data_IF_856430337119
#
_entry.id   IF_856430337119
#
_cell.length_a   1.000
_cell.length_b   1.000
_cell.length_c   1.000
_cell.angle_alpha   90.00
_cell.angle_beta   90.00
_cell.angle_gamma   90.00
#
_symmetry.space_group_name_H-M   'P 1'
#
loop_
_entity.id
_entity.type
_entity.pdbx_description
1 polymer ?
#
# COMPACT_ATOMS: atom_id res chain seq x y z
N UNK A 1 7.70 37.72 26.83
CA UNK A 1 8.18 39.02 27.76
C UNK A 1 9.09 39.65 26.85
N UNK A 2 8.76 40.52 26.49
CA UNK A 2 10.45 41.68 25.75
C UNK A 2 11.32 41.87 26.53
N UNK A 3 12.02 41.75 26.20
CA UNK A 3 13.69 41.91 26.89
C UNK A 3 13.50 43.70 26.71
N UNK A 4 13.46 44.50 27.77
CA UNK A 4 13.49 46.17 27.45
C UNK A 4 12.28 47.04 27.80
N UNK A 5 11.65 45.82 28.05
CA UNK A 5 10.12 46.99 28.45
C UNK A 5 10.36 47.15 30.25
N UNK A 6 10.55 48.83 30.53
CA UNK A 6 10.44 49.17 31.88
C UNK A 6 9.45 48.75 32.77
N UNK A 7 9.32 49.33 34.25
CA UNK A 7 8.26 48.81 34.63
C UNK A 7 6.55 49.19 34.21
N UNK A 8 5.78 49.20 34.42
CA UNK A 8 4.56 50.04 34.03
C UNK A 8 4.45 50.96 34.90
N UNK A 9 4.29 52.02 34.52
CA UNK A 9 4.34 53.28 35.11
C UNK A 9 3.92 53.68 36.42
N UNK A 10 2.81 52.70 37.28
CA UNK A 10 2.38 52.61 38.60
C UNK A 10 3.43 52.04 39.35
N UNK A 11 4.36 50.71 38.83
CA UNK A 11 5.38 50.58 39.51
C UNK A 11 6.77 51.72 39.54
N UNK A 12 6.69 52.74 38.42
CA UNK A 12 8.22 53.15 38.05
C UNK A 12 8.29 54.41 39.09
N UNK A 13 6.57 54.49 39.28
CA UNK A 13 6.07 55.89 39.85
C UNK A 13 6.94 55.66 41.41
N UNK A 14 5.52 54.38 42.15
CA UNK A 14 6.58 53.92 43.12
C UNK A 14 8.19 53.50 43.67
N UNK A 15 8.55 52.79 42.72
CA UNK A 15 10.01 52.71 42.97
C UNK A 15 10.66 54.12 43.35
N UNK A 16 10.61 55.28 42.52
CA UNK A 16 10.94 56.47 42.39
C UNK A 16 10.52 57.29 43.69
N UNK A 17 8.97 57.09 44.29
CA UNK A 17 8.86 57.33 45.62
C UNK A 17 9.89 56.89 46.98
N UNK A 18 9.57 55.44 46.70
CA UNK A 18 10.68 54.43 47.60
C UNK A 18 11.72 54.66 47.67
N UNK A 19 12.49 55.34 46.46
CA UNK A 19 14.19 56.08 46.65
C UNK A 19 13.74 57.27 47.22
N UNK A 20 12.99 57.88 46.86
CA UNK A 20 12.93 59.27 47.74
C UNK A 20 12.89 59.60 49.10
N UNK A 21 12.12 58.38 49.85
CA UNK A 21 11.51 58.28 51.38
C UNK A 21 13.10 57.09 51.79
N UNK A 22 13.62 56.97 51.48
CA UNK A 22 14.27 55.63 52.45
C UNK A 22 14.37 54.42 51.85
N UNK A 23 12.66 54.45 51.49
CA UNK A 23 12.15 52.84 51.78
C UNK A 23 12.78 51.58 50.62
N UNK A 24 13.85 52.31 50.07
CA UNK A 24 14.34 51.13 48.61
C UNK A 24 15.96 50.72 49.84
N UNK A 25 16.43 51.37 50.44
CA UNK A 25 17.22 50.41 51.50
C UNK A 25 16.35 49.40 52.47
N UNK A 26 15.26 49.35 52.43
CA UNK A 26 14.44 48.44 53.70
C UNK A 26 14.50 47.45 52.67
N UNK A 27 14.38 47.34 51.61
CA UNK A 27 14.29 46.20 50.54
C UNK A 27 15.06 44.75 50.04
N UNK A 28 16.69 45.44 50.37
CA UNK A 28 17.62 45.31 50.34
C UNK A 28 17.49 43.38 51.01
N UNK A 29 18.54 42.73 50.55
CA UNK A 29 18.36 41.39 51.35
C UNK A 29 16.84 40.34 51.03
N UNK A 30 17.59 39.02 51.58
CA UNK A 30 16.23 37.96 51.65
C UNK A 30 15.09 38.30 52.52
N UNK A 31 14.09 38.17 51.61
CA UNK A 31 12.81 38.28 52.52
C UNK A 31 12.58 36.92 53.38
N UNK A 32 12.20 37.52 54.57
CA UNK A 32 12.01 36.12 55.69
C UNK A 32 11.46 35.44 55.67
N UNK A 33 10.46 34.99 54.37
CA UNK A 33 9.97 34.14 54.08
C UNK A 33 10.30 32.77 53.00
N UNK A 34 11.75 33.40 52.70
CA UNK A 34 12.47 32.43 51.66
C UNK A 34 13.18 31.51 52.62
N UNK A 35 13.12 30.56 51.94
CA UNK A 35 14.20 29.22 53.50
C UNK A 35 15.66 29.56 52.77
N UNK A 36 16.64 29.14 53.71
CA UNK A 36 17.83 29.46 53.53
C UNK A 36 18.35 28.48 52.14
N UNK A 37 18.03 27.13 52.24
CA UNK A 37 18.37 26.40 50.81
C UNK A 37 17.85 27.38 49.45
N UNK A 38 17.17 28.01 49.71
CA UNK A 38 16.92 28.99 48.29
C UNK A 38 17.70 29.72 48.36
N UNK A 39 18.55 30.08 48.64
CA UNK A 39 19.23 31.57 49.08
C UNK A 39 20.80 30.71 48.79
N UNK A 40 21.36 30.33 49.38
CA UNK A 40 22.89 29.60 50.14
C UNK A 40 22.70 28.04 49.69
N UNK A 41 23.93 27.77 49.61
CA UNK A 41 24.37 26.49 49.09
C UNK A 41 24.80 26.13 47.27
N UNK A 42 25.43 24.78 47.49
CA UNK A 42 25.67 24.76 45.94
C UNK A 42 24.30 24.10 45.33
N UNK A 43 23.30 23.46 45.55
CA UNK A 43 22.13 22.84 45.17
C UNK A 43 21.83 23.50 44.04
N UNK A 44 22.07 22.49 42.71
CA UNK A 44 21.75 22.84 41.25
C UNK A 44 20.39 23.56 41.34
N UNK A 45 19.45 23.17 41.85
CA UNK A 45 17.51 23.70 42.20
C UNK A 45 17.63 24.86 42.71
N UNK A 46 18.55 25.77 43.36
CA UNK A 46 18.87 27.02 43.90
C UNK A 46 18.03 28.06 43.26
N UNK A 47 16.78 29.15 43.52
CA UNK A 47 15.71 29.72 42.69
C UNK A 47 16.35 31.24 42.88
N UNK A 48 16.94 31.77 43.81
CA UNK A 48 17.50 32.93 44.02
C UNK A 48 19.27 33.17 43.66
N UNK A 49 19.35 34.09 43.72
CA UNK A 49 21.00 34.73 43.81
C UNK A 49 21.16 36.18 43.94
N UNK A 50 21.84 36.41 44.99
CA UNK A 50 22.46 37.71 44.84
C UNK A 50 23.01 38.65 43.74
N UNK A 51 22.89 39.41 43.71
CA UNK A 51 23.48 40.44 42.23
C UNK A 51 25.05 40.64 42.94
N UNK A 52 25.96 40.49 42.39
CA UNK A 52 27.64 40.51 42.40
C UNK A 52 27.93 41.62 42.04
N UNK A 53 27.13 42.52 41.03
CA UNK A 53 27.30 43.36 40.39
C UNK A 53 27.28 44.56 41.20
N UNK A 54 27.31 45.09 41.90
CA UNK A 54 26.48 46.34 43.29
C UNK A 54 27.42 45.96 43.93
N UNK A 55 28.25 46.57 44.31
CA UNK A 55 28.93 46.80 45.47
C UNK A 55 28.16 47.10 46.75
N UNK A 56 27.74 47.62 47.10
CA UNK A 56 27.03 48.67 47.40
C UNK A 56 25.10 47.85 47.86
N UNK A 57 25.19 47.18 47.23
CA UNK A 57 23.71 46.80 47.17
C UNK A 57 23.10 44.78 47.24
N UNK A 58 22.74 44.97 48.05
CA UNK A 58 22.55 43.10 48.03
C UNK A 58 20.77 42.78 47.68
N UNK A 59 21.26 42.92 46.28
CA UNK A 59 19.58 42.54 45.34
C UNK A 59 19.45 41.34 45.48
N UNK A 60 18.24 40.57 45.55
CA UNK A 60 17.77 39.13 45.26
C UNK A 60 16.88 39.06 43.95
N UNK A 61 18.12 38.06 42.94
CA UNK A 61 17.87 37.63 41.64
C UNK A 61 17.24 36.54 41.29
N UNK A 62 16.27 36.32 40.43
CA UNK A 62 15.48 34.85 40.47
C UNK A 62 16.78 33.85 39.23
N UNK A 63 17.12 33.02 39.36
CA UNK A 63 17.86 32.40 39.07
C UNK A 63 17.38 31.22 37.54
N UNK A 64 17.53 31.52 37.03
CA UNK A 64 16.43 30.66 36.47
C UNK A 64 16.88 29.13 35.91
N UNK A 65 18.41 28.99 35.86
CA UNK A 65 19.08 28.35 35.26
C UNK A 65 20.49 27.93 36.34
N UNK A 66 20.84 26.74 36.25
CA UNK A 66 22.04 26.73 36.79
C UNK A 66 22.88 25.66 35.88
N UNK A 67 23.76 26.31 35.35
CA UNK A 67 25.50 25.96 34.33
C UNK A 67 25.84 24.72 35.70
N UNK A 68 25.81 23.51 35.29
CA UNK A 68 26.76 22.40 35.61
C UNK A 68 27.84 22.15 34.31
N UNK A 69 28.77 21.20 34.82
CA UNK A 69 29.87 20.77 33.64
C UNK A 69 30.13 19.58 34.66
N UNK A 70 29.28 18.28 34.02
CA UNK A 70 29.47 16.87 34.34
C UNK A 70 30.12 16.07 32.83
N UNK A 71 31.29 15.50 33.38
CA UNK A 71 32.43 15.20 32.27
C UNK A 71 32.27 15.45 30.57
N UNK A 72 32.92 17.35 30.90
CA UNK A 72 33.10 17.89 30.13
C UNK A 72 31.63 18.37 29.25
N UNK A 73 30.74 17.82 29.57
CA UNK A 73 29.51 18.33 28.90
C UNK A 73 29.14 19.49 29.59
N UNK A 74 28.48 20.96 29.06
CA UNK A 74 27.83 21.88 29.72
C UNK A 74 26.32 21.86 29.81
N UNK A 75 25.54 21.73 30.87
CA UNK A 75 24.28 21.34 30.84
C UNK A 75 23.65 22.03 31.73
N UNK A 76 22.22 22.39 31.17
CA UNK A 76 21.52 23.54 32.18
C UNK A 76 20.29 22.97 32.93
N UNK A 77 20.61 23.21 34.10
CA UNK A 77 19.91 22.91 35.68
C UNK A 77 18.43 23.68 36.00
N UNK A 78 17.45 23.30 35.25
CA UNK A 78 16.19 24.26 35.65
C UNK A 78 16.48 24.88 36.92
N UNK A 79 15.92 25.87 37.79
CA UNK A 79 15.95 26.16 39.45
C UNK A 79 14.53 25.58 39.63
N UNK A 80 14.61 26.00 41.29
CA UNK A 80 13.01 26.09 41.76
C UNK A 80 12.36 24.65 42.31
N UNK A 81 11.77 24.63 43.15
CA UNK A 81 11.30 23.21 43.97
C UNK A 81 9.92 23.09 43.34
N UNK A 82 9.27 23.71 42.65
CA UNK A 82 7.94 23.72 42.20
C UNK A 82 8.04 21.87 41.45
N UNK A 83 6.86 21.32 41.44
CA UNK A 83 6.66 20.54 40.76
C UNK A 83 6.98 20.60 39.09
N UNK A 84 6.75 21.95 38.74
CA UNK A 84 7.08 22.05 37.46
C UNK A 84 8.41 21.97 36.85
N UNK A 85 8.97 22.88 38.18
CA UNK A 85 10.54 22.67 37.79
C UNK A 85 11.54 21.37 38.03
N UNK A 86 11.31 20.72 38.52
CA UNK A 86 11.51 19.03 38.78
C UNK A 86 10.81 18.38 37.99
N UNK A 87 9.64 18.57 37.03
CA UNK A 87 9.48 17.62 35.77
C UNK A 87 10.23 18.97 34.57
N UNK A 88 10.36 19.69 34.72
CA UNK A 88 11.59 20.34 33.51
C UNK A 88 13.04 19.83 33.49
N UNK A 89 13.51 19.93 35.07
CA UNK A 89 14.82 19.09 35.15
C UNK A 89 15.05 17.27 34.55
N UNK A 90 13.68 16.68 34.87
CA UNK A 90 13.65 15.45 33.92
C UNK A 90 13.43 15.47 33.17
N UNK A 91 13.13 16.30 32.32
CA UNK A 91 12.63 16.17 30.89
C UNK A 91 13.92 16.77 30.20
N UNK A 92 14.84 17.97 30.64
CA UNK A 92 16.07 17.93 30.28
C UNK A 92 17.08 16.93 30.68
N UNK A 93 17.16 16.28 31.60
CA UNK A 93 18.28 15.23 32.00
C UNK A 93 17.81 13.94 31.16
N UNK A 94 16.55 13.53 30.92
CA UNK A 94 16.21 12.62 29.42
C UNK A 94 16.74 13.30 28.23
N UNK A 95 16.63 14.23 27.75
CA UNK A 95 17.20 14.66 26.66
C UNK A 95 18.50 14.74 26.55
N UNK A 96 19.54 14.74 27.57
CA UNK A 96 20.49 14.90 27.54
C UNK A 96 21.27 13.63 27.96
N UNK A 97 20.62 12.59 28.27
CA UNK A 97 20.84 10.99 28.71
C UNK A 97 22.03 11.07 29.95
N UNK A 98 21.17 11.77 30.79
CA UNK A 98 21.64 11.64 32.09
C UNK A 98 20.90 11.27 33.24
N UNK A 99 21.66 10.61 34.08
CA UNK A 99 20.97 9.70 35.35
C UNK A 99 19.97 10.71 36.15
N UNK A 100 18.77 9.87 36.28
CA UNK A 100 17.67 11.14 36.59
C UNK A 100 16.70 9.69 37.10
N UNK A 101 15.67 10.28 38.26
CA UNK A 101 14.76 9.43 38.76
C UNK A 101 13.71 10.51 39.49
N UNK A 102 12.07 9.94 38.82
CA UNK A 102 10.87 10.86 39.36
C UNK A 102 9.88 10.32 38.05
N UNK A 103 8.81 10.46 38.30
CA UNK A 103 7.43 10.16 37.35
C UNK A 103 7.58 11.12 36.24
N UNK A 104 7.08 10.23 34.77
CA UNK A 104 7.40 10.60 33.92
C UNK A 104 6.19 10.93 32.98
N UNK A 105 5.38 11.78 33.08
CA UNK A 105 4.19 12.11 32.63
C UNK A 105 3.36 11.11 31.68
N UNK A 106 4.01 10.57 30.69
CA UNK A 106 3.69 9.28 29.67
C UNK A 106 4.91 8.44 29.08
N UNK A 107 4.71 7.48 29.49
CA UNK A 107 6.46 6.77 28.89
C UNK A 107 6.64 6.52 27.27
N UNK A 108 4.85 6.58 27.14
CA UNK A 108 4.85 6.12 25.03
C UNK A 108 5.38 7.86 24.93
N UNK A 109 5.43 8.73 25.41
CA UNK A 109 5.25 10.55 24.88
C UNK A 109 7.27 10.30 25.26
N UNK A 110 7.74 9.71 25.46
CA UNK A 110 9.47 10.02 25.64
C UNK A 110 9.75 9.36 24.52
N UNK A 111 9.12 7.76 24.88
CA UNK A 111 9.30 6.56 23.62
C UNK A 111 9.54 6.98 22.31
N UNK A 112 8.56 8.14 21.79
CA UNK A 112 8.30 8.02 20.46
C UNK A 112 8.81 9.50 20.01
N UNK A 113 9.64 10.55 21.76
CA UNK A 113 11.06 10.96 20.59
C UNK A 113 12.18 10.44 19.92
N UNK A 114 11.91 9.24 20.50
CA UNK A 114 13.28 7.95 19.61
C UNK A 114 13.10 7.80 19.16
N UNK A 115 11.94 7.64 18.34
CA UNK A 115 11.34 6.83 17.34
C UNK A 115 12.28 6.71 15.93
N UNK A 116 12.60 8.24 15.53
CA UNK A 116 13.44 8.59 14.54
C UNK A 116 14.35 8.16 14.80
N UNK A 117 15.19 8.51 16.02
CA UNK A 117 16.73 8.22 15.84
C UNK A 117 16.97 6.72 15.91
N UNK A 118 15.92 5.55 16.65
CA UNK A 118 15.79 4.39 16.43
C UNK A 118 16.19 3.71 14.76
N UNK A 119 14.71 4.74 14.10
CA UNK A 119 14.93 4.09 12.57
C UNK A 119 15.64 3.93 11.92
N UNK A 120 16.62 5.37 12.24
CA UNK A 120 17.82 5.86 11.66
C UNK A 120 19.03 4.84 11.88
N UNK A 121 19.27 4.72 12.78
CA UNK A 121 19.87 3.69 14.03
C UNK A 121 19.91 2.27 12.58
N UNK A 122 18.58 2.14 12.83
CA UNK A 122 18.37 0.46 11.88
C UNK A 122 18.12 0.40 10.45
N UNK A 123 17.99 1.70 9.96
CA UNK A 123 18.44 2.17 8.21
C UNK A 123 19.87 1.83 7.99
N UNK A 124 20.87 2.60 8.91
CA UNK A 124 22.38 2.23 8.64
C UNK A 124 22.81 1.29 9.17
N UNK A 125 22.64 -0.27 10.06
CA UNK A 125 23.04 -1.20 10.19
C UNK A 125 22.02 -2.13 9.25
N UNK A 126 21.40 -2.03 8.03
CA UNK A 126 20.85 -2.80 7.01
C UNK A 126 22.04 -3.58 6.41
N UNK A 127 21.99 -4.82 6.20
CA UNK A 127 22.86 -5.15 5.49
C UNK A 127 23.29 -4.59 3.91
N UNK A 128 24.64 -4.25 3.60
CA UNK A 128 24.73 -3.85 2.16
C UNK A 128 25.46 -4.08 1.16
N UNK A 129 25.45 -3.96 0.24
CA UNK A 129 26.28 -4.93 -1.14
C UNK A 129 27.60 -4.47 -1.06
N UNK A 130 27.82 -2.83 0.03
CA UNK A 130 29.70 -2.22 0.32
C UNK A 130 30.43 -3.60 1.04
N UNK A 131 29.60 -4.11 1.90
CA UNK A 131 30.43 -5.18 2.87
C UNK A 131 30.70 -6.48 1.98
N UNK A 132 30.32 -6.72 0.77
CA UNK A 132 30.31 -7.82 0.16
C UNK A 132 31.70 -7.89 -0.87
N UNK A 133 32.23 -8.59 -0.66
CA UNK A 133 33.63 -9.09 -1.65
C UNK A 133 32.78 -9.32 -3.21
N UNK A 134 33.83 -9.57 -3.66
CA UNK A 134 33.28 -9.35 -5.76
C UNK A 134 33.47 -11.07 -5.62
N UNK A 135 32.34 -11.04 -6.63
CA UNK A 135 31.53 -12.75 -6.86
C UNK A 135 30.96 -12.94 -5.79
N UNK A 136 30.66 -12.32 -4.56
CA UNK A 136 29.98 -13.19 -3.13
C UNK A 136 28.35 -12.87 -3.48
N UNK A 137 27.55 -14.00 -3.01
CA UNK A 137 26.28 -13.66 -2.67
C UNK A 137 25.79 -13.17 -1.49
N UNK A 138 24.42 -12.02 -1.55
CA UNK A 138 24.10 -11.66 -0.02
C UNK A 138 23.06 -13.33 0.45
N UNK A 139 23.51 -13.56 1.70
CA UNK A 139 23.26 -14.83 2.27
C UNK A 139 21.30 -14.43 2.39
N UNK A 140 20.38 -15.04 2.24
CA UNK A 140 19.00 -14.95 2.78
C UNK A 140 18.89 -14.69 4.47
N UNK A 141 19.52 -15.28 4.94
CA UNK A 141 19.75 -14.96 6.12
C UNK A 141 19.51 -13.36 6.61
N UNK A 142 20.23 -12.59 5.99
CA UNK A 142 20.81 -11.32 5.96
C UNK A 142 18.84 -10.44 6.16
N UNK A 143 17.85 -11.55 5.41
CA UNK A 143 16.76 -10.72 4.97
C UNK A 143 16.00 -10.13 6.86
N UNK A 144 16.84 -11.14 8.22
CA UNK A 144 15.87 -10.76 9.32
C UNK A 144 16.60 -9.11 9.72
N UNK A 145 17.59 -8.67 8.99
CA UNK A 145 18.33 -7.38 9.32
C UNK A 145 18.25 -6.25 8.16
N UNK A 146 17.02 -6.49 7.13
CA UNK A 146 16.52 -5.40 6.34
C UNK A 146 15.28 -4.75 7.43
N UNK A 147 15.64 -3.49 6.38
CA UNK A 147 14.57 -2.25 6.77
C UNK A 147 13.92 -1.76 6.04
N UNK A 148 14.52 -2.20 4.41
CA UNK A 148 14.07 -1.19 3.06
C UNK A 148 14.57 -2.22 2.24
N UNK A 149 13.90 -2.47 1.03
CA UNK A 149 14.21 -2.98 -0.04
C UNK A 149 15.34 -1.98 -1.15
N UNK A 150 15.46 -0.99 -0.56
CA UNK A 150 15.74 -0.12 -1.58
C UNK A 150 17.54 -0.52 -1.81
N UNK A 151 17.88 -1.00 -1.13
CA UNK A 151 19.48 -1.81 -1.56
C UNK A 151 19.26 -2.69 -2.45
N UNK A 152 18.83 -3.28 -2.93
CA UNK A 152 17.69 -4.65 -4.02
C UNK A 152 17.67 -4.58 -5.00
N UNK A 153 18.50 -5.29 -6.06
CA UNK A 153 17.71 -5.13 -7.67
C UNK A 153 16.59 -5.84 -7.21
N UNK A 154 15.19 -5.50 -7.28
CA UNK A 154 14.20 -6.33 -7.03
C UNK A 154 13.71 -6.15 -9.05
N UNK A 155 13.92 -4.59 -9.62
CA UNK A 155 13.50 -4.64 -10.85
C UNK A 155 14.62 -4.36 -11.61
N UNK A 156 15.67 -5.17 -11.97
CA UNK A 156 16.70 -5.56 -13.04
C UNK A 156 16.76 -4.23 -14.73
N UNK A 157 17.32 -3.92 -14.64
CA UNK A 157 18.12 -3.61 -16.54
C UNK A 157 18.22 -4.80 -16.89
N UNK A 158 17.99 -5.05 -18.54
CA UNK A 158 18.92 -6.19 -19.37
C UNK A 158 19.48 -6.65 -18.90
N UNK A 159 20.76 -5.34 -18.12
CA UNK A 159 22.37 -5.96 -18.14
C UNK A 159 22.24 -6.58 -16.69
N UNK A 160 21.82 -6.07 -15.66
CA UNK A 160 21.36 -6.64 -14.22
C UNK A 160 21.03 -8.51 -14.13
N UNK A 161 19.79 -8.34 -15.18
CA UNK A 161 19.85 -9.54 -15.42
C UNK A 161 20.08 -10.97 -15.67
N UNK A 162 21.27 -10.54 -16.47
CA UNK A 162 22.35 -11.15 -17.02
C UNK A 162 23.53 -11.87 -16.15
N UNK A 163 23.50 -11.34 -15.05
CA UNK A 163 24.21 -11.22 -13.25
C UNK A 163 24.07 -12.27 -13.21
N UNK A 164 24.70 -13.44 -12.75
CA UNK A 164 24.94 -14.34 -11.59
C UNK A 164 23.77 -14.89 -10.96
N UNK A 165 22.56 -15.17 -11.97
CA UNK A 165 21.05 -16.03 -11.25
C UNK A 165 21.19 -17.26 -12.10
N UNK A 166 22.14 -17.43 -12.82
CA UNK A 166 21.55 -18.95 -13.27
C UNK A 166 22.51 -20.18 -12.60
N UNK A 167 23.95 -19.77 -11.47
CA UNK A 167 25.01 -20.33 -11.32
C UNK A 167 25.38 -20.05 -9.75
N UNK A 168 23.74 -19.64 -9.02
CA UNK A 168 24.18 -19.48 -7.92
C UNK A 168 24.31 -21.00 -7.24
N UNK A 169 25.40 -21.38 -6.04
CA UNK A 169 25.43 -22.36 -5.24
C UNK A 169 24.09 -22.32 -4.04
N UNK A 170 23.39 -21.58 -4.06
CA UNK A 170 22.93 -21.13 -2.51
C UNK A 170 21.37 -20.45 -3.31
N UNK A 171 20.45 -20.59 -2.74
CA UNK A 171 18.89 -20.46 -3.04
C UNK A 171 18.28 -20.45 -1.73
N UNK A 172 17.47 -19.94 -1.71
CA UNK A 172 17.18 -17.96 -2.17
C UNK A 172 18.02 -17.34 -1.67
N UNK A 173 18.31 -16.22 -2.50
CA UNK A 173 19.64 -15.44 -2.15
C UNK A 173 19.19 -13.89 -2.03
N UNK A 174 19.65 -12.49 -1.47
CA UNK A 174 19.32 -11.10 -1.51
C UNK A 174 20.60 -10.58 -3.03
N UNK A 175 20.95 -11.40 -3.91
CA UNK A 175 21.41 -10.47 -4.71
C UNK A 175 23.30 -11.13 -5.27
N UNK A 176 23.54 -10.52 -5.93
CA UNK A 176 25.07 -10.82 -6.01
C UNK A 176 25.86 -9.44 -6.56
N UNK A 177 26.94 -9.51 -6.25
CA UNK A 177 28.02 -8.69 -6.33
C UNK A 177 28.90 -8.84 -7.41
N UNK A 178 28.52 -8.75 -8.29
CA UNK A 178 29.66 -8.57 -10.04
C UNK A 178 31.02 -7.93 -9.16
N UNK A 179 30.55 -6.62 -8.88
CA UNK A 179 31.87 -5.83 -8.41
C UNK A 179 31.20 -4.66 -8.51
N UNK A 180 31.78 -3.91 -7.33
CA UNK A 180 31.64 -2.13 -6.86
C UNK A 180 30.29 -1.61 -7.30
N UNK A 181 29.94 -1.57 -8.47
CA UNK A 181 28.83 -0.94 -9.31
C UNK A 181 27.73 -1.79 -9.98
N UNK A 182 28.18 -3.03 -9.84
CA UNK A 182 27.25 -4.09 -10.86
C UNK A 182 26.61 -5.32 -9.76
N UNK A 183 25.54 -5.46 -10.09
CA UNK A 183 24.67 -6.15 -8.57
C UNK A 183 23.40 -6.89 -9.79
N UNK A 184 23.23 -8.12 -9.09
CA UNK A 184 22.45 -9.34 -10.09
C UNK A 184 20.95 -8.75 -9.30
N UNK A 185 20.43 -9.57 -9.86
CA UNK A 185 18.55 -9.83 -9.21
C UNK A 185 18.49 -10.14 -7.99
N UNK A 186 17.95 -9.74 -6.97
CA UNK A 186 17.60 -9.99 -5.59
C UNK A 186 16.46 -11.31 -5.67
N UNK A 187 16.15 -12.08 -4.89
CA UNK A 187 14.69 -12.41 -4.42
C UNK A 187 13.81 -11.85 -3.80
N UNK A 188 12.46 -11.26 -4.43
CA UNK A 188 11.89 -10.47 -3.21
C UNK A 188 11.78 -10.82 -2.39
N UNK A 189 12.09 -9.91 -1.10
CA UNK A 189 12.29 -10.84 0.51
C UNK A 189 10.62 -10.05 1.22
N UNK A 190 9.86 -9.59 0.66
CA UNK A 190 9.03 -8.79 0.90
C UNK A 190 8.10 -10.13 1.54
N UNK A 191 7.31 -10.07 2.84
CA UNK A 191 7.00 -8.77 3.70
C UNK A 191 8.69 -9.03 4.20
N UNK A 192 8.90 -8.09 4.88
CA UNK A 192 10.24 -7.70 5.75
C UNK A 192 9.99 -7.84 6.88
N UNK A 193 10.42 -8.77 7.65
CA UNK A 193 10.65 -8.81 9.20
C UNK A 193 10.27 -7.58 9.99
N UNK A 194 9.49 -8.03 11.14
CA UNK A 194 8.97 -6.88 12.27
C UNK A 194 10.64 -6.56 12.95
N UNK A 195 10.71 -5.62 13.70
CA UNK A 195 11.70 -5.10 14.35
C UNK A 195 11.84 -6.19 15.58
N UNK A 196 12.59 -6.74 16.12
CA UNK A 196 12.64 -6.56 17.89
C UNK A 196 13.00 -5.98 18.62
N UNK A 197 12.31 -6.01 19.48
CA UNK A 197 12.48 -4.61 20.43
C UNK A 197 12.70 -4.93 22.04
N UNK A 198 13.47 -4.91 23.33
CA UNK A 198 13.40 -5.53 24.39
C UNK A 198 12.19 -4.10 24.80
N UNK A 199 10.90 -4.87 25.29
CA UNK A 199 9.76 -4.37 26.29
C UNK A 199 8.74 -3.56 25.36
N UNK A 200 7.38 -3.69 25.53
CA UNK A 200 6.33 -3.44 25.26
C UNK A 200 6.26 -2.01 24.61
N UNK A 201 6.29 -0.73 25.31
CA UNK A 201 6.21 0.77 24.97
C UNK A 201 6.78 0.63 23.58
N UNK A 202 8.07 0.18 23.15
CA UNK A 202 9.00 0.70 22.38
C UNK A 202 8.25 -0.02 20.79
N UNK A 203 7.82 -1.54 20.77
CA UNK A 203 7.15 -2.19 20.42
C UNK A 203 5.43 -1.62 19.52
N UNK A 204 5.46 -1.37 20.77
CA UNK A 204 4.27 -0.41 20.40
C UNK A 204 3.85 0.15 19.37
N UNK A 205 4.50 1.81 19.82
CA UNK A 205 5.13 2.98 18.93
C UNK A 205 5.46 2.25 17.39
N UNK A 206 6.45 1.51 17.53
CA UNK A 206 6.78 0.74 16.01
C UNK A 206 5.31 -0.48 15.62
N UNK A 207 4.30 -0.43 16.14
CA UNK A 207 3.32 -0.77 15.62
C UNK A 207 3.54 -2.38 15.86
N UNK A 208 3.69 -3.29 16.42
CA UNK A 208 4.31 -4.30 16.39
C UNK A 208 3.47 -5.18 17.32
N UNK A 209 2.94 -4.76 18.41
CA UNK A 209 1.92 -4.78 19.32
C UNK A 209 0.25 -5.23 19.17
N UNK A 210 0.27 -4.96 17.62
CA UNK A 210 -1.25 -4.97 16.87
C UNK A 210 -1.62 -6.23 16.41
N UNK A 211 -2.31 -6.96 16.91
CA UNK A 211 -2.73 -8.04 15.95
C UNK A 211 -3.05 -7.60 14.88
N UNK A 212 -2.57 -8.35 13.72
CA UNK A 212 -2.41 -8.03 12.32
C UNK A 212 -3.37 -8.01 11.67
N UNK A 213 -3.72 -7.53 10.64
CA UNK A 213 -5.01 -7.16 10.30
C UNK A 213 -5.68 -8.69 9.84
N UNK A 214 -6.73 -9.53 10.17
CA UNK A 214 -7.64 -10.90 10.60
C UNK A 214 -8.76 -10.44 9.65
N UNK A 215 -8.91 -11.20 8.66
CA UNK A 215 -9.96 -11.28 7.42
C UNK A 215 -10.50 -12.70 7.44
N UNK A 216 -11.75 -13.01 7.75
CA UNK A 216 -12.26 -13.80 7.79
C UNK A 216 -12.10 -14.44 5.81
N UNK A 217 -12.96 -13.59 5.04
CA UNK A 217 -12.37 -13.75 3.11
C UNK A 217 -11.57 -12.51 2.71
N UNK A 218 -11.22 -13.17 2.08
CA UNK A 218 -10.29 -12.26 1.02
C UNK A 218 -10.64 -12.46 -0.29
N UNK A 219 -10.39 -10.91 -1.21
CA UNK A 219 -10.45 -11.66 -2.46
C UNK A 219 -9.29 -10.51 -3.34
N UNK A 220 -9.33 -11.00 -4.76
CA UNK A 220 -8.07 -10.44 -5.34
C UNK A 220 -8.02 -9.11 -5.36
N UNK A 221 -8.91 -8.46 -5.49
CA UNK A 221 -8.99 -7.02 -5.22
C UNK A 221 -8.79 -6.22 -4.32
N UNK A 222 -8.26 -7.25 -2.94
CA UNK A 222 -7.74 -6.45 -1.28
C UNK A 222 -6.66 -7.29 -1.27
N UNK A 223 -6.48 -8.29 -1.65
CA UNK A 223 -5.31 -9.11 -1.61
C UNK A 223 -3.81 -8.19 -2.36
N UNK A 224 -4.14 -7.93 -3.71
CA UNK A 224 -3.52 -7.51 -4.46
C UNK A 224 -2.71 -5.98 -4.19
N UNK A 225 -3.41 -5.13 -3.57
CA UNK A 225 -3.00 -4.05 -2.51
C UNK A 225 -1.72 -4.48 -1.60
N UNK A 226 -1.93 -5.60 -0.92
CA UNK A 226 -1.18 -6.07 0.49
C UNK A 226 -0.05 -6.49 -0.12
N UNK A 227 0.08 -7.58 -1.45
CA UNK A 227 0.73 -7.85 -2.51
C UNK A 227 1.93 -6.35 -2.62
N UNK A 228 1.13 -6.25 -3.33
CA UNK A 228 1.97 -4.57 -4.05
C UNK A 228 2.35 -3.36 -3.15
N UNK A 229 2.06 -3.36 -1.85
CA UNK A 229 2.45 -2.31 -0.86
C UNK A 229 1.07 -2.66 0.57
N UNK A 230 2.05 -3.23 1.31
CA UNK A 230 1.29 -3.59 2.71
C UNK A 230 0.84 -2.18 3.08
N UNK A 231 1.58 -1.08 3.38
CA UNK A 231 1.27 0.16 3.49
C UNK A 231 0.27 0.47 3.14
N UNK A 232 0.39 1.04 2.21
CA UNK A 232 -0.61 1.87 1.10
C UNK A 232 -2.09 0.81 1.29
N UNK A 233 -1.94 -0.37 1.62
CA UNK A 233 -3.02 -1.33 1.61
C UNK A 233 -4.18 -1.17 2.94
N UNK A 234 -3.01 -1.03 4.03
CA UNK A 234 -3.55 -0.57 5.64
C UNK A 234 -4.12 0.43 5.42
N UNK A 235 -3.22 1.98 5.11
CA UNK A 235 -4.10 2.94 4.68
C UNK A 235 -5.30 3.02 3.77
N UNK A 236 -5.37 2.86 2.83
CA UNK A 236 -6.32 2.57 1.91
C UNK A 236 -7.48 1.42 2.72
N UNK A 237 -7.47 0.64 3.13
CA UNK A 237 -8.26 -0.94 3.09
C UNK A 237 -8.58 -0.97 4.57
N UNK A 238 -7.59 -0.29 5.72
CA UNK A 238 -7.63 -0.44 6.69
C UNK A 238 -8.19 1.12 7.70
N UNK A 239 -7.86 1.41 7.25
CA UNK A 239 -7.95 3.02 7.60
C UNK A 239 -8.83 4.07 7.29
N UNK A 240 -9.71 3.32 5.34
CA UNK A 240 -10.63 3.95 4.75
C UNK A 240 -9.72 5.60 4.20
N UNK A 241 -8.40 5.52 4.35
CA UNK A 241 -7.87 7.01 3.98
C UNK A 241 -8.05 7.11 2.38
N UNK A 242 -8.97 8.27 1.98
CA UNK A 242 -9.43 8.42 0.52
C UNK A 242 -8.57 9.73 0.34
N UNK A 243 -7.82 9.96 -0.72
CA UNK A 243 -7.93 11.26 -1.14
C UNK A 243 -9.34 11.63 -1.95
N UNK A 244 -9.53 12.90 -1.77
CA UNK A 244 -10.97 13.83 -2.42
C UNK A 244 -10.99 13.24 -3.48
N UNK A 245 -12.38 13.51 -4.09
CA UNK A 245 -12.49 13.05 -5.27
C UNK A 245 -12.41 14.10 -6.17
N UNK A 246 -11.64 14.49 -7.37
CA UNK A 246 -10.84 14.96 -8.18
C UNK A 246 -12.54 14.89 -9.11
N UNK A 247 -12.97 16.25 -9.44
CA UNK A 247 -13.72 16.24 -10.69
C UNK A 247 -13.13 16.51 -11.75
N UNK A 248 -13.30 14.88 -12.59
CA UNK A 248 -12.80 14.72 -14.13
C UNK A 248 -13.85 14.92 -15.06
N UNK A 249 -13.11 15.56 -16.26
CA UNK A 249 -13.64 16.34 -17.43
C UNK A 249 -14.91 15.28 -17.73
N UNK A 250 -14.14 13.82 -18.13
CA UNK A 250 -14.94 12.61 -18.11
C UNK A 250 -15.05 11.75 -17.56
N UNK A 251 -15.75 10.41 -17.89
CA UNK A 251 -16.16 9.65 -17.11
C UNK A 251 -14.94 9.00 -16.68
N UNK A 252 -15.15 8.23 -15.08
CA UNK A 252 -13.97 7.79 -14.53
C UNK A 252 -13.46 6.06 -15.54
N UNK A 253 -12.14 6.01 -15.51
CA UNK A 253 -11.67 4.81 -15.94
C UNK A 253 -12.76 3.17 -16.24
N UNK A 254 -12.61 3.09 -14.52
CA UNK A 254 -13.30 1.95 -14.17
C UNK A 254 -14.79 2.13 -14.56
N UNK A 255 -15.57 3.19 -14.89
CA UNK A 255 -16.94 3.21 -15.71
C UNK A 255 -16.60 2.88 -17.09
N UNK A 256 -16.02 3.48 -17.62
CA UNK A 256 -15.46 3.28 -18.89
C UNK A 256 -14.91 1.44 -19.38
N UNK A 257 -14.38 1.43 -18.15
CA UNK A 257 -14.02 -0.36 -18.69
C UNK A 257 -15.31 -1.08 -18.55
N UNK A 258 -16.02 -0.91 -17.46
CA UNK A 258 -17.18 -1.67 -17.24
C UNK A 258 -18.50 -1.85 -18.19
N UNK A 259 -18.44 -0.78 -18.96
CA UNK A 259 -19.28 -0.56 -20.06
C UNK A 259 -18.76 -1.58 -21.18
N UNK A 260 -17.31 -1.77 -21.42
CA UNK A 260 -17.05 -2.62 -22.20
C UNK A 260 -16.83 -4.56 -21.50
N UNK A 261 -17.28 -4.70 -20.49
CA UNK A 261 -17.03 -5.54 -20.23
C UNK A 261 -18.48 -6.16 -19.79
N UNK A 262 -19.42 -4.95 -19.71
CA UNK A 262 -20.88 -5.63 -19.48
C UNK A 262 -21.14 -6.03 -20.80
N UNK A 263 -20.63 -5.15 -22.05
CA UNK A 263 -21.05 -5.45 -23.18
C UNK A 263 -20.65 -6.97 -24.11
N UNK A 264 -19.08 -7.36 -23.44
CA UNK A 264 -19.05 -8.49 -23.50
C UNK A 264 -19.84 -9.55 -22.99
N UNK A 265 -19.97 -8.97 -21.68
CA UNK A 265 -20.98 -10.05 -20.89
C UNK A 265 -22.64 -10.29 -21.90
N UNK A 266 -22.81 -9.21 -22.13
CA UNK A 266 -24.01 -9.44 -23.47
C UNK A 266 -23.42 -10.50 -24.24
N UNK A 267 -23.05 -9.79 -25.33
CA UNK A 267 -22.34 -10.93 -26.02
C UNK A 267 -22.39 -12.38 -25.55
N UNK A 268 -22.32 -13.12 -24.92
CA UNK A 268 -22.12 -14.25 -23.85
C UNK A 268 -23.21 -14.63 -23.79
N UNK A 269 -23.78 -13.87 -23.25
CA UNK A 269 -25.35 -14.53 -22.85
C UNK A 269 -26.01 -14.25 -24.05
N UNK A 270 -26.20 -14.11 -25.16
CA UNK A 270 -26.74 -13.52 -26.26
C UNK A 270 -26.21 -15.06 -27.19
N UNK A 271 -25.25 -15.73 -26.96
CA UNK A 271 -24.99 -17.37 -27.13
C UNK A 271 -25.72 -18.38 -26.00
N UNK A 272 -25.85 -18.09 -25.33
CA UNK A 272 -26.89 -19.30 -23.98
C UNK A 272 -25.79 -19.52 -22.62
N UNK A 273 -24.44 -18.18 -22.87
CA UNK A 273 -23.74 -18.42 -21.49
C UNK A 273 -24.62 -17.85 -20.53
N UNK A 274 -24.72 -18.49 -18.99
CA UNK A 274 -25.35 -17.78 -17.91
C UNK A 274 -24.30 -16.83 -17.17
N UNK A 275 -24.66 -15.47 -17.32
CA UNK A 275 -23.73 -14.48 -16.65
C UNK A 275 -23.77 -14.77 -14.91
N UNK A 276 -22.70 -15.25 -14.33
CA UNK A 276 -22.99 -15.41 -12.85
C UNK A 276 -23.53 -16.73 -12.24
N UNK A 277 -23.33 -17.89 -13.54
CA UNK A 277 -24.10 -19.08 -13.59
C UNK A 277 -23.34 -20.08 -13.67
N UNK A 278 -23.93 -21.61 -13.39
CA UNK A 278 -23.28 -22.48 -13.93
C UNK A 278 -22.73 -23.03 -15.10
N UNK A 279 -21.80 -23.16 -14.76
CA UNK A 279 -21.02 -23.93 -16.23
C UNK A 279 -21.84 -24.50 -17.20
N UNK A 280 -21.56 -24.21 -18.56
CA UNK A 280 -21.99 -25.08 -19.88
C UNK A 280 -21.20 -26.66 -19.67
N UNK A 281 -22.30 -27.15 -20.05
CA UNK A 281 -21.47 -28.39 -19.96
C UNK A 281 -20.87 -29.01 -21.49
N UNK A 282 -21.70 -28.13 -22.37
CA UNK A 282 -21.31 -28.58 -24.11
C UNK A 282 -20.16 -26.71 -24.47
N UNK A 283 -18.81 -27.18 -25.19
CA UNK A 283 -18.94 -26.17 -25.66
C UNK A 283 -19.28 -25.71 -27.15
N UNK A 284 -19.19 -24.40 -27.15
CA UNK A 284 -19.65 -24.00 -28.93
C UNK A 284 -18.92 -23.02 -28.92
N UNK A 285 -18.05 -22.70 -29.81
CA UNK A 285 -17.80 -21.17 -30.52
C UNK A 285 -18.03 -20.34 -30.66
N UNK A 286 -17.95 -18.97 -30.36
CA UNK A 286 -19.10 -18.21 -30.90
C UNK A 286 -19.81 -17.82 -32.57
N UNK A 287 -18.91 -18.15 -33.11
CA UNK A 287 -19.10 -18.58 -34.51
C UNK A 287 -20.01 -19.32 -35.29
N UNK A 288 -20.03 -20.17 -34.37
CA UNK A 288 -20.94 -21.63 -34.60
C UNK A 288 -21.81 -21.81 -33.48
N UNK A 289 -22.08 -20.79 -32.66
CA UNK A 289 -23.20 -20.21 -31.43
C UNK A 289 -24.48 -20.09 -31.96
N UNK A 290 -25.37 -19.54 -30.99
CA UNK A 290 -26.76 -18.90 -31.25
C UNK A 290 -27.08 -18.07 -32.05
N UNK A 291 -25.63 -17.21 -32.19
CA UNK A 291 -25.90 -15.96 -32.41
C UNK A 291 -24.70 -16.22 -33.74
N UNK A 292 -24.67 -17.06 -34.81
CA UNK A 292 -23.43 -17.53 -35.19
C UNK A 292 -22.68 -16.60 -36.26
N UNK A 293 -23.41 -14.90 -36.35
CA UNK A 293 -23.06 -14.48 -37.21
C UNK A 293 -22.38 -12.96 -36.16
N UNK A 294 -21.24 -12.21 -36.56
CA UNK A 294 -20.75 -11.07 -36.00
C UNK A 294 -21.69 -10.07 -36.17
N UNK A 295 -22.53 -9.50 -36.52
CA UNK A 295 -24.02 -9.20 -36.96
C UNK A 295 -25.05 -9.20 -35.90
N UNK A 296 -25.31 -10.54 -35.46
CA UNK A 296 -26.09 -10.28 -34.59
C UNK A 296 -25.52 -10.17 -33.45
N UNK A 297 -24.15 -10.94 -33.06
CA UNK A 297 -23.87 -10.26 -31.90
C UNK A 297 -23.60 -8.72 -31.53
N UNK A 298 -23.40 -7.88 -32.50
CA UNK A 298 -23.52 -6.73 -32.77
C UNK A 298 -24.77 -6.12 -32.43
N UNK A 299 -26.05 -6.78 -32.62
CA UNK A 299 -26.98 -6.51 -32.21
C UNK A 299 -27.67 -6.51 -30.79
N UNK A 300 -26.56 -7.90 -30.10
CA UNK A 300 -26.87 -8.11 -28.77
C UNK A 300 -25.85 -6.99 -27.86
N UNK A 301 -24.96 -6.67 -28.22
CA UNK A 301 -24.32 -5.36 -27.84
C UNK A 301 -24.73 -4.01 -27.37
N UNK A 302 -25.73 -3.57 -29.28
CA UNK A 302 -26.32 -2.82 -29.02
C UNK A 302 -27.43 -2.37 -28.28
N UNK A 303 -28.32 -3.57 -28.37
CA UNK A 303 -29.61 -3.68 -27.07
C UNK A 303 -28.86 -3.81 -25.48
N UNK A 304 -27.72 -4.11 -25.08
CA UNK A 304 -27.39 -3.95 -23.72
C UNK A 304 -27.02 -2.31 -23.63
N UNK A 305 -26.42 -1.75 -24.70
CA UNK A 305 -26.33 -0.09 -24.54
C UNK A 305 -27.18 0.37 -24.36
N UNK A 306 -27.98 0.23 -24.81
CA UNK A 306 -29.18 0.81 -25.36
C UNK A 306 -29.97 0.67 -23.53
N UNK A 307 -30.22 -0.66 -22.83
CA UNK A 307 -31.06 -0.51 -21.66
C UNK A 307 -29.84 -0.20 -20.59
N UNK A 308 -28.81 -0.37 -20.52
CA UNK A 308 -27.93 -0.29 -19.16
C UNK A 308 -26.90 0.99 -19.37
N UNK A 309 -27.13 1.80 -20.75
CA UNK A 309 -26.11 3.04 -20.84
C UNK A 309 -26.52 4.32 -21.52
N UNK A 310 -27.91 4.65 -20.91
CA UNK A 310 -29.29 5.75 -21.46
C UNK A 310 -28.38 7.32 -21.94
N UNK A 311 -27.02 7.26 -20.46
CA UNK A 311 -26.25 8.70 -21.22
C UNK A 311 -25.73 9.03 -22.15
N UNK A 312 -25.36 7.42 -22.94
CA UNK A 312 -24.74 7.50 -24.21
C UNK A 312 -25.02 8.38 -25.65
N UNK A 313 -27.02 8.91 -25.30
CA UNK A 313 -27.83 9.55 -26.04
C UNK A 313 -27.82 11.15 -25.77
N UNK A 314 -26.92 11.62 -25.07
CA UNK A 314 -26.70 13.20 -24.16
C UNK A 314 -26.01 13.67 -25.71
N UNK A 315 -26.24 14.55 -25.71
CA UNK A 315 -25.38 16.16 -26.57
C UNK A 315 -24.24 16.76 -25.75
N UNK A 316 -23.99 16.11 -24.82
CA UNK A 316 -22.59 16.80 -24.21
C UNK A 316 -21.36 16.25 -24.57
N UNK A 317 -19.86 16.73 -24.70
CA UNK A 317 -19.20 16.59 -24.77
C UNK A 317 -18.91 15.39 -24.98
N UNK A 318 -19.00 14.31 -23.41
CA UNK A 318 -18.26 13.28 -23.32
C UNK A 318 -19.18 12.19 -23.67
N UNK A 319 -20.36 12.27 -24.26
CA UNK A 319 -21.42 11.63 -24.48
C UNK A 319 -20.84 11.61 -26.24
N UNK A 320 -20.51 12.51 -26.59
CA UNK A 320 -20.11 12.72 -28.08
C UNK A 320 -19.14 12.05 -28.07
N UNK A 321 -18.47 12.33 -27.55
CA UNK A 321 -16.72 11.33 -27.68
C UNK A 321 -17.25 10.03 -27.63
N UNK A 322 -17.62 9.49 -26.23
CA UNK A 322 -18.15 8.16 -26.17
C UNK A 322 -18.15 7.37 -27.22
N UNK A 323 -19.51 8.09 -27.75
CA UNK A 323 -20.90 7.13 -28.66
C UNK A 323 -20.35 6.85 -29.45
N UNK A 324 -18.94 8.40 -30.12
CA UNK A 324 -18.17 8.20 -31.43
C UNK A 324 -17.06 6.87 -30.84
N UNK A 325 -16.61 6.24 -30.15
CA UNK A 325 -15.42 5.60 -29.42
C UNK A 325 -16.23 4.22 -29.72
N UNK A 326 -16.71 4.23 -28.60
CA UNK A 326 -17.52 2.83 -28.28
C UNK A 326 -18.23 1.88 -29.31
N UNK A 327 -19.44 3.11 -30.31
CA UNK A 327 -20.21 2.85 -31.39
C UNK A 327 -20.10 3.23 -32.50
N UNK A 328 -19.12 4.19 -32.60
CA UNK A 328 -18.78 4.89 -34.39
C UNK A 328 -19.75 5.95 -34.65
N UNK A 329 -20.49 6.43 -34.03
CA UNK A 329 -21.84 7.11 -34.60
C UNK A 329 -21.80 8.06 -33.68
N UNK A 330 -22.58 9.37 -34.02
CA UNK A 330 -23.40 10.70 -33.07
C UNK A 330 -24.17 10.03 -32.26
N UNK A 331 -24.24 10.87 -31.30
CA UNK A 331 -24.94 10.75 -30.30
C UNK A 331 -26.80 10.87 -30.86
N UNK A 332 -26.99 11.67 -31.72
CA UNK A 332 -28.28 11.75 -33.10
C UNK A 332 -28.20 10.62 -33.60
N UNK A 333 -27.32 10.12 -33.94
CA UNK A 333 -26.99 8.92 -34.66
C UNK A 333 -27.66 7.57 -33.88
N UNK A 334 -27.32 7.36 -32.32
CA UNK A 334 -27.27 6.91 -31.31
C UNK A 334 -28.64 7.03 -31.39
N UNK A 335 -29.71 8.53 -31.30
CA UNK A 335 -30.97 8.46 -30.52
C UNK A 335 -32.09 8.13 -31.91
N UNK A 336 -31.62 7.95 -33.13
CA UNK A 336 -32.05 8.12 -33.95
C UNK A 336 -32.56 6.38 -34.12
N UNK A 337 -31.72 5.52 -33.66
CA UNK A 337 -31.31 4.50 -33.84
C UNK A 337 -32.53 3.94 -32.04
N UNK A 338 -32.51 3.92 -31.03
CA UNK A 338 -33.05 4.20 -30.01
C UNK A 338 -34.62 3.86 -30.54
N UNK A 339 -35.17 5.18 -31.32
CA UNK A 339 -36.10 5.83 -31.60
C UNK A 339 -36.98 4.39 -32.68
N UNK A 340 -35.92 3.34 -33.51
CA UNK A 340 -36.32 2.62 -34.43
C UNK A 340 -36.55 3.40 -35.64
N UNK A 341 -35.68 4.53 -35.93
CA UNK A 341 -35.60 5.15 -36.92
C UNK A 341 -34.44 4.82 -37.84
N UNK A 342 -33.59 4.53 -37.34
CA UNK A 342 -32.50 4.14 -38.43
C UNK A 342 -31.58 3.14 -37.64
N UNK A 343 -30.96 2.07 -38.64
CA UNK A 343 -29.81 0.95 -38.42
C UNK A 343 -28.61 2.05 -38.42
N UNK A 344 -27.93 1.00 -36.92
CA UNK A 344 -26.59 1.26 -36.86
C UNK A 344 -25.46 0.71 -37.58
N UNK A 345 -25.34 1.15 -38.65
CA UNK A 345 -23.79 0.82 -39.41
C UNK A 345 -22.77 -0.14 -37.93
N UNK A 346 -22.47 -1.32 -37.62
CA UNK A 346 -21.10 -1.94 -37.15
C UNK A 346 -19.98 -0.97 -37.32
N UNK A 347 -19.69 -0.24 -36.33
CA UNK A 347 -18.02 0.07 -35.78
C UNK A 347 -17.70 0.60 -34.35
N UNK A 348 -17.08 1.64 -34.73
CA UNK A 348 -16.14 1.92 -33.10
C UNK A 348 -15.62 0.61 -32.49
N UNK A 349 -15.10 0.66 -31.13
CA UNK A 349 -14.24 -0.28 -30.31
C UNK A 349 -15.53 -1.25 -30.29
N UNK A 350 -16.33 -1.19 -29.73
CA UNK A 350 -17.13 -2.54 -29.35
C UNK A 350 -17.32 -3.58 -30.63
N UNK A 351 -17.74 -3.09 -31.82
CA UNK A 351 -17.51 -4.00 -32.82
C UNK A 351 -16.11 -4.32 -33.47
N UNK A 352 -15.02 -3.67 -33.61
CA UNK A 352 -13.82 -4.63 -33.37
C UNK A 352 -13.66 -5.61 -32.17
N UNK A 353 -14.31 -5.43 -30.99
CA UNK A 353 -14.13 -6.72 -29.93
C UNK A 353 -14.88 -7.66 -30.70
N UNK A 354 -16.32 -7.43 -30.69
CA UNK A 354 -17.20 -8.39 -31.47
C UNK A 354 -16.31 -9.18 -32.80
N UNK A 355 -15.81 -8.50 -33.43
CA UNK A 355 -15.14 -9.35 -34.52
C UNK A 355 -14.56 -10.05 -34.47
N UNK A 356 -13.05 -9.33 -33.40
CA UNK A 356 -12.30 -10.22 -32.92
C UNK A 356 -13.03 -11.74 -32.08
N UNK A 357 -13.75 -11.55 -31.51
CA UNK A 357 -13.82 -12.60 -30.60
C UNK A 357 -14.39 -13.78 -31.67
N UNK A 358 -15.48 -13.50 -32.50
CA UNK A 358 -15.43 -14.23 -33.75
C UNK A 358 -15.06 -14.95 -34.72
N UNK A 359 -13.38 -14.26 -34.34
CA UNK A 359 -12.22 -15.23 -35.58
C UNK A 359 -11.72 -16.62 -34.69
N UNK A 360 -12.21 -16.85 -33.12
CA UNK A 360 -11.55 -17.32 -32.66
C UNK A 360 -12.61 -18.68 -32.69
N UNK A 361 -12.10 -19.89 -33.31
CA UNK A 361 -12.47 -21.02 -33.74
C UNK A 361 -12.67 -22.16 -32.86
N UNK A 362 -11.35 -21.90 -31.94
CA UNK A 362 -11.01 -23.13 -31.35
C UNK A 362 -10.80 -23.18 -29.96
N UNK A 363 -11.86 -21.96 -29.50
CA UNK A 363 -12.10 -21.81 -28.17
C UNK A 363 -13.50 -21.71 -28.06
N UNK A 364 -13.75 -21.96 -27.26
CA UNK A 364 -15.48 -22.02 -26.40
C UNK A 364 -15.67 -21.13 -25.56
N UNK A 365 -16.38 -20.03 -25.09
CA UNK A 365 -17.07 -19.44 -24.09
C UNK A 365 -17.64 -20.68 -23.08
N UNK A 366 -17.85 -21.27 -21.65
CA UNK A 366 -18.42 -22.03 -21.13
C UNK A 366 -18.66 -21.22 -19.73
N UNK A 367 -18.67 -20.47 -19.11
CA UNK A 367 -18.71 -19.16 -17.94
C UNK A 367 -18.52 -18.31 -18.29
N UNK A 368 -18.76 -17.03 -17.70
CA UNK A 368 -19.16 -15.78 -17.76
C UNK A 368 -19.36 -14.95 -16.19
N UNK A 369 -18.58 -14.37 -15.62
CA UNK A 369 -18.86 -13.93 -14.44
C UNK A 369 -18.52 -14.67 -13.23
N UNK A 370 -18.43 -16.02 -13.62
CA UNK A 370 -18.50 -16.99 -13.10
C UNK A 370 -17.68 -16.97 -11.39
N UNK A 371 -18.69 -17.27 -10.40
CA UNK A 371 -18.39 -17.25 -9.05
C UNK A 371 -17.89 -17.68 -8.46
N UNK A 372 -16.41 -17.28 -7.41
CA UNK A 372 -16.16 -18.24 -7.03
C UNK A 372 -16.64 -18.97 -5.52
N UNK A 373 -17.38 -19.95 -5.61
CA UNK A 373 -18.21 -20.21 -4.62
C UNK A 373 -18.41 -21.68 -4.94
N UNK A 374 -18.65 -21.96 -3.62
CA UNK A 374 -19.55 -23.66 -3.25
C UNK A 374 -21.09 -23.69 -3.41
N UNK A 375 -21.89 -24.58 -3.18
CA UNK A 375 -22.97 -24.99 -3.09
C UNK A 375 -23.58 -24.08 -2.00
N UNK A 376 -22.43 -24.98 -0.95
CA UNK A 376 -23.17 -23.58 -0.04
C UNK A 376 -22.83 -22.46 1.22
N UNK A 377 -21.29 -21.77 0.23
CA UNK A 377 -21.16 -20.61 0.32
C UNK A 377 -20.27 -19.87 -0.54
N UNK A 378 -20.75 -18.25 -0.49
CA UNK A 378 -20.07 -17.42 -1.56
C UNK A 378 -18.22 -17.04 -1.47
N UNK A 379 -18.05 -18.63 -0.67
CA UNK A 379 -16.66 -18.14 -0.95
C UNK A 379 -15.94 -19.79 -1.08
N UNK A 380 -14.83 -19.56 -1.38
CA UNK A 380 -13.84 -21.28 -1.53
C UNK A 380 -12.66 -20.73 -0.54
N UNK A 381 -12.81 -21.81 0.55
CA UNK A 381 -11.43 -21.95 1.12
C UNK A 381 -10.28 -22.68 0.63
N UNK A 382 -9.26 -21.96 0.22
CA UNK A 382 -7.52 -22.46 -0.10
C UNK A 382 -6.71 -23.36 0.79
N UNK A 383 -6.52 -24.14 0.47
CA UNK A 383 -6.01 -25.13 1.32
C UNK A 383 -4.01 -24.27 1.42
N UNK A 384 -3.68 -23.77 2.08
CA UNK A 384 -2.27 -22.92 2.13
C UNK A 384 -1.66 -23.06 3.23
N UNK A 385 0.04 -22.91 2.99
CA UNK A 385 0.82 -22.94 4.41
C UNK A 385 1.47 -21.78 4.42
N UNK A 386 1.62 -21.22 5.78
CA UNK A 386 2.38 -20.29 6.12
C UNK A 386 4.23 -20.72 5.97
N UNK A 387 4.84 -19.73 6.02
CA UNK A 387 6.54 -19.81 6.11
C UNK A 387 7.02 -20.78 6.74
N UNK A 388 6.05 -21.27 8.00
CA UNK A 388 6.82 -22.21 8.74
C UNK A 388 6.35 -23.48 8.28
N UNK A 389 5.88 -23.42 6.78
CA UNK A 389 4.97 -25.01 6.28
C UNK A 389 4.06 -25.67 7.38
N UNK A 390 3.78 -24.95 8.25
CA UNK A 390 2.04 -24.90 8.68
C UNK A 390 0.95 -24.46 7.99
N UNK A 391 0.17 -25.43 8.30
CA UNK A 391 -1.60 -25.61 7.41
C UNK A 391 -1.76 -23.87 8.09
N UNK A 392 -2.23 -23.39 7.20
CA UNK A 392 -2.65 -22.02 7.16
C UNK A 392 -3.79 -21.71 6.23
N UNK A 393 -4.98 -22.25 6.10
CA UNK A 393 -5.86 -21.89 4.94
C UNK A 393 -6.93 -20.59 5.39
N UNK A 394 -7.22 -20.06 4.37
CA UNK A 394 -8.04 -19.20 4.18
C UNK A 394 -9.11 -19.08 2.92
N UNK A 395 -10.15 -18.33 3.30
CA UNK A 395 -10.98 -18.07 2.30
C UNK A 395 -10.75 -16.83 1.23
N UNK A 396 -11.44 -17.17 -0.11
CA UNK A 396 -11.29 -16.27 -0.98
C UNK A 396 -13.05 -15.74 -1.54
N UNK A 397 -13.24 -15.11 -2.23
CA UNK A 397 -14.27 -14.31 -3.20
C UNK A 397 -13.72 -13.82 -4.06
N UNK A 398 -15.08 -14.16 -5.03
CA UNK A 398 -14.59 -13.08 -6.63
C UNK A 398 -15.26 -14.13 -7.49
N UNK A 399 -15.07 -13.33 -8.61
CA UNK A 399 -15.77 -13.65 -10.52
C UNK A 399 -14.53 -14.08 -11.11
N UNK A 400 -14.61 -14.97 -12.13
CA UNK A 400 -14.08 -15.30 -12.74
C UNK A 400 -14.75 -14.73 -14.31
N UNK A 401 -13.84 -13.86 -14.63
CA UNK A 401 -14.61 -12.71 -15.61
C UNK A 401 -15.33 -13.48 -17.04
N UNK A 402 -14.02 -14.46 -17.32
CA UNK A 402 -14.61 -15.77 -18.61
C UNK A 402 -13.72 -16.77 -18.24
N UNK A 403 -14.52 -17.79 -18.97
CA UNK A 403 -13.40 -18.95 -19.37
C UNK A 403 -13.97 -19.38 -20.30
N UNK A 404 -12.92 -19.92 -21.48
CA UNK A 404 -12.83 -20.83 -22.63
C UNK A 404 -12.33 -22.35 -22.65
N UNK A 405 -13.51 -23.19 -23.10
CA UNK A 405 -12.67 -24.66 -23.09
C UNK A 405 -11.99 -24.41 -24.68
N UNK A 406 -11.05 -24.95 -24.24
CA UNK A 406 -10.34 -25.23 -25.60
C UNK A 406 -10.53 -26.70 -26.23
N UNK A 407 -11.13 -26.16 -27.89
CA UNK A 407 -11.58 -27.53 -28.62
C UNK A 407 -10.47 -27.72 -29.66
N UNK A 408 -10.24 -28.99 -29.47
CA UNK A 408 -9.50 -29.70 -29.91
C UNK A 408 -10.01 -30.39 -31.20
N UNK A 409 -9.10 -31.15 -32.13
CA UNK A 409 -9.63 -31.79 -33.01
C UNK A 409 -9.53 -33.13 -33.04
N UNK A 410 -10.03 -34.08 -33.39
CA UNK A 410 -10.01 -35.21 -33.26
C UNK A 410 -8.82 -36.22 -32.64
N UNK A 411 -7.74 -35.53 -33.62
CA UNK A 411 -6.51 -35.86 -33.62
C UNK A 411 -6.10 -35.42 -32.73
N UNK A 412 -5.65 -34.27 -32.14
CA UNK A 412 -5.30 -33.47 -31.34
C UNK A 412 -5.71 -34.34 -29.82
N UNK A 413 -6.92 -34.25 -29.48
CA UNK A 413 -7.48 -34.95 -28.46
C UNK A 413 -6.81 -36.55 -28.52
N UNK A 414 -7.21 -37.24 -29.63
CA UNK A 414 -6.87 -38.81 -29.63
C UNK A 414 -5.50 -38.87 -28.39
N UNK A 415 -4.20 -37.97 -29.58
CA UNK A 415 -3.08 -37.82 -29.05
C UNK A 415 -2.74 -37.32 -27.46
N UNK A 416 -3.34 -36.44 -26.60
CA UNK A 416 -3.45 -35.55 -25.56
C UNK A 416 -4.16 -36.67 -24.61
N UNK A 417 -5.39 -37.19 -24.77
CA UNK A 417 -5.82 -38.69 -23.88
C UNK A 417 -4.65 -40.04 -24.01
N UNK A 418 -3.92 -40.38 -25.61
CA UNK A 418 -2.77 -41.55 -24.99
C UNK A 418 -1.68 -41.23 -24.57
N UNK A 419 -1.07 -39.57 -24.40
CA UNK A 419 -0.47 -39.05 -23.30
C UNK A 419 -0.56 -38.98 -21.94
N UNK A 420 -2.00 -38.99 -21.39
CA UNK A 420 -2.75 -38.85 -20.34
C UNK A 420 -3.15 -37.68 -19.87
N UNK A 421 -2.84 -36.35 -20.61
CA UNK A 421 -3.00 -35.61 -20.48
C UNK A 421 -4.97 -34.50 -20.56
N UNK A 422 -5.57 -35.80 -21.14
CA UNK A 422 -6.83 -35.53 -20.89
C UNK A 422 -7.77 -36.72 -20.72
N UNK A 423 -8.74 -36.89 -20.38
CA UNK A 423 -9.48 -37.74 -20.26
C UNK A 423 -11.25 -37.70 -20.38
N UNK A 424 -12.25 -38.26 -20.47
CA UNK A 424 -14.13 -38.27 -20.73
C UNK A 424 -14.02 -38.45 -19.06
N UNK A 425 -13.55 -38.91 -18.14
CA UNK A 425 -14.13 -39.09 -16.90
C UNK A 425 -13.74 -38.16 -16.13
N UNK A 426 -14.97 -37.76 -15.05
CA UNK A 426 -15.03 -37.16 -14.35
C UNK A 426 -13.90 -37.06 -13.22
N UNK A 427 -12.92 -35.82 -13.33
CA UNK A 427 -12.55 -35.65 -11.73
C UNK A 427 -12.29 -34.81 -10.90
N UNK A 428 -12.40 -35.23 -9.54
CA UNK A 428 -13.29 -34.92 -8.17
C UNK A 428 -12.02 -34.45 -7.72
N UNK A 429 -10.85 -34.70 -7.96
CA UNK A 429 -9.68 -34.29 -7.03
C UNK A 429 -8.97 -32.87 -7.66
N UNK A 430 -9.01 -32.29 -6.72
CA UNK A 430 -8.36 -30.73 -7.00
C UNK A 430 -6.56 -31.32 -7.78
N UNK A 431 -6.36 -30.22 -8.42
CA UNK A 431 -4.75 -30.16 -9.08
C UNK A 431 -3.75 -30.09 -8.18
N UNK A 432 -2.66 -30.74 -7.75
CA UNK A 432 -1.73 -30.42 -6.67
C UNK A 432 -0.96 -29.35 -7.41
N UNK A 433 -0.58 -28.01 -7.32
CA UNK A 433 0.18 -26.93 -7.69
C UNK A 433 1.27 -27.22 -7.60
N UNK A 434 2.16 -28.16 -6.54
CA UNK A 434 3.21 -27.85 -6.29
C UNK A 434 3.78 -29.27 -6.57
N UNK A 435 3.23 -30.24 -6.62
CA UNK A 435 3.53 -31.53 -8.21
C UNK A 435 2.20 -31.73 -9.18
N UNK A 436 2.26 -31.21 -9.67
CA UNK A 436 1.02 -30.98 -11.42
C UNK A 436 0.88 -32.72 -11.93
N UNK A 437 2.48 -32.99 -11.51
CA UNK A 437 2.48 -34.58 -12.79
C UNK A 437 1.56 -35.54 -11.78
N UNK A 438 1.61 -35.15 -10.15
CA UNK A 438 1.27 -36.08 -10.18
C UNK A 438 -0.56 -36.08 -10.36
N UNK A 439 -0.93 -35.28 -10.57
CA UNK A 439 -2.36 -34.56 -10.65
C UNK A 439 -2.96 -35.91 -11.89
N UNK A 440 -4.06 -36.23 -11.48
CA UNK A 440 -4.92 -37.05 -12.45
C UNK A 440 -4.75 -36.42 -13.81
N UNK A 441 -5.14 -36.74 -15.14
CA UNK A 441 -5.29 -36.24 -16.24
C UNK A 441 -6.98 -35.31 -16.35
N UNK A 442 -7.11 -34.11 -17.45
CA UNK A 442 -7.89 -33.11 -17.06
C UNK A 442 -9.05 -33.76 -17.78
N UNK A 443 -9.89 -33.39 -17.28
CA UNK A 443 -11.45 -33.66 -18.17
C UNK A 443 -11.64 -32.74 -19.14
N UNK A 444 -11.01 -31.01 -19.22
CA UNK A 444 -11.32 -30.16 -20.29
C UNK A 444 -10.17 -29.46 -19.87
N UNK A 445 -9.58 -29.03 -21.41
CA UNK A 445 -8.35 -27.68 -21.01
C UNK A 445 -9.03 -26.31 -21.31
N UNK A 446 -9.20 -25.08 -20.04
CA UNK A 446 -9.77 -24.49 -20.09
C UNK A 446 -8.43 -22.81 -20.12
N UNK A 447 -9.19 -22.06 -20.99
CA UNK A 447 -8.88 -20.72 -20.76
C UNK A 447 -9.52 -19.72 -19.95
N UNK A 448 -9.00 -19.38 -18.60
CA UNK A 448 -9.08 -18.38 -17.76
C UNK A 448 -8.82 -16.99 -18.55
N UNK A 449 -9.70 -16.02 -18.78
CA UNK A 449 -9.77 -14.60 -19.37
C UNK A 449 -9.76 -13.66 -17.98
N UNK A 450 -9.20 -13.00 -17.80
CA UNK A 450 -9.64 -11.68 -16.80
C UNK A 450 -9.32 -9.95 -18.32
N UNK A 451 -10.84 -9.76 -17.69
CA UNK A 451 -11.16 -8.40 -18.95
C UNK A 451 -10.60 -7.64 -18.58
N UNK A 452 -9.27 -6.66 -18.73
CA UNK A 452 -9.06 -5.64 -18.68
C UNK A 452 -9.14 -4.56 -20.07
N UNK A 453 -9.33 -3.56 -19.60
CA UNK A 453 -9.34 -2.49 -20.47
C UNK A 453 -8.17 -1.62 -20.31
N UNK A 454 -7.42 -2.02 -21.31
CA UNK A 454 -5.85 -0.92 -20.94
C UNK A 454 -5.64 0.09 -22.47
N UNK A 455 -5.66 1.47 -22.15
CA UNK A 455 -5.11 2.03 -23.32
C UNK A 455 -4.20 1.93 -24.16
N UNK A 456 -3.91 2.00 -25.30
CA UNK A 456 -3.27 1.18 -25.94
C UNK A 456 -1.70 2.30 -26.37
N UNK A 457 -0.90 1.59 -25.88
CA UNK A 457 0.39 2.41 -26.01
C UNK A 457 0.71 2.95 -27.42
N UNK A 458 1.81 4.29 -27.39
CA UNK A 458 1.79 4.88 -28.76
C UNK A 458 2.06 3.86 -29.65
N UNK A 459 1.99 5.04 -31.74
CA UNK A 459 2.10 3.70 -32.73
C UNK A 459 3.52 3.69 -32.23
N UNK A 460 3.90 2.08 -33.02
CA UNK A 460 5.16 1.80 -32.38
C UNK A 460 5.67 0.88 -31.47
N UNK A 461 4.42 1.31 -30.67
CA UNK A 461 4.98 0.55 -28.80
C UNK A 461 4.20 -0.76 -28.46
N UNK A 462 3.49 -1.44 -29.53
CA UNK A 462 2.53 -2.60 -29.37
C UNK A 462 2.54 -4.01 -28.44
N UNK A 463 4.04 -3.70 -28.15
CA UNK A 463 4.38 -4.80 -27.31
C UNK A 463 4.10 -4.75 -25.82
N UNK A 464 4.48 -3.13 -25.70
CA UNK A 464 4.08 -2.58 -24.21
C UNK A 464 2.42 -2.86 -23.45
N UNK A 465 1.58 -2.80 -24.45
CA UNK A 465 0.20 -3.15 -24.04
C UNK A 465 0.22 -4.17 -23.14
N UNK A 466 0.61 -5.05 -23.63
CA UNK A 466 0.52 -6.37 -22.73
C UNK A 466 1.47 -6.38 -21.60
N UNK A 467 2.77 -5.62 -21.33
CA UNK A 467 3.48 -5.62 -20.68
C UNK A 467 2.68 -4.85 -19.44
N UNK A 468 2.21 -3.86 -19.82
CA UNK A 468 1.50 -2.91 -19.13
C UNK A 468 0.16 -4.07 -18.77
N UNK A 469 -0.45 -4.78 -18.79
CA UNK A 469 -1.59 -5.46 -18.29
C UNK A 469 -1.25 -7.02 -17.33
N UNK A 470 -0.03 -6.72 -17.11
CA UNK A 470 0.81 -8.14 -16.46
C UNK A 470 0.86 -7.39 -14.87
N UNK A 471 1.58 -5.92 -14.92
CA UNK A 471 1.70 -5.43 -13.48
C UNK A 471 1.12 -4.29 -13.15
#
# INVERSE_FOLDING_TARGET
LEEGGGPAAPLAEWLSDAQSNGLYSTLQGAPSFLAEEELTGDHPSRAWQFESTTTDENWLTPRQFTIESVDGAVSGIRSGYRHRDARQRLGLALKENRPTQGDVNAIHGIAMGFEASIANDRIQRQPSFDDLEKGEYMPWGAHAHLVTTDPLILRPSMTQAKVGSKSQPQWPHLGFKKNGNSRGVSIDPRPLPPPQFEGDVISEIFGLQAGGVQREVWSASRIQPWLSCPRQAWVDGHLSAQDAEDELEDIDHRTRGQIIHDAEAALLAAHGVPIGGEVLTSSTSLARGACSTPEQGWQAVLAHLEEHVPWLSRNDAIATHRCRDLVGVSPSDWQAHIAGEQSIEPAGRLWHMVQADYTVLDAAPIACEWPVSTETSTSVEIDASNDEENAAPFRVRGNVDRVDEVILGSDARAVAVAAGLLTDDDCATPIDLCDPSSSPPARRWVIIRDLKTVNGPKKGESGLRHLRALF
#
